data_IF_955599345116
#
_entry.id   IF_955599345116
#
_cell.length_a   1.000
_cell.length_b   1.000
_cell.length_c   1.000
_cell.angle_alpha   90.00
_cell.angle_beta   90.00
_cell.angle_gamma   90.00
#
_symmetry.space_group_name_H-M   'P 1'
#
loop_
_entity.id
_entity.type
_entity.pdbx_description
1 polymer ?
#
# COMPACT_ATOMS: atom_id res chain seq x y z
N UNK A 1 -8.51 13.42 -2.78
CA UNK A 1 -9.05 12.47 -2.64
C UNK A 1 -9.86 13.12 -1.88
N UNK A 2 -11.49 12.60 -2.17
CA UNK A 2 -13.06 12.59 -1.55
C UNK A 2 -12.72 12.21 -0.45
N UNK A 3 -13.69 11.81 0.24
CA UNK A 3 -13.78 11.68 1.78
C UNK A 3 -14.31 9.61 1.44
N UNK A 4 -15.14 9.19 0.09
CA UNK A 4 -15.48 7.83 -0.33
C UNK A 4 -13.97 7.43 -0.30
N UNK A 5 -13.33 7.84 -1.11
CA UNK A 5 -12.06 7.31 -1.75
C UNK A 5 -10.85 7.46 -0.42
N UNK A 6 -11.14 8.39 0.50
CA UNK A 6 -10.55 8.12 1.70
C UNK A 6 -10.68 6.87 2.79
N UNK A 7 -11.93 6.83 2.94
CA UNK A 7 -12.56 5.77 3.69
C UNK A 7 -12.40 4.48 3.25
N UNK A 8 -12.35 4.31 1.72
CA UNK A 8 -12.44 2.97 1.42
C UNK A 8 -10.60 2.36 1.02
N UNK A 9 -9.57 3.64 0.83
CA UNK A 9 -8.52 3.13 0.85
C UNK A 9 -8.08 3.25 2.36
N UNK A 10 -7.91 3.93 3.82
CA UNK A 10 -7.97 3.31 4.59
C UNK A 10 -8.62 2.31 4.93
N UNK A 11 -9.57 1.79 4.88
CA UNK A 11 -10.42 0.15 5.41
C UNK A 11 -9.65 -0.91 4.82
N UNK A 12 -8.76 -0.87 3.15
CA UNK A 12 -8.30 -1.36 2.20
C UNK A 12 -7.07 -1.56 2.67
N UNK A 13 -6.10 -0.97 3.54
CA UNK A 13 -4.81 -0.47 3.96
C UNK A 13 -4.97 -1.16 5.37
N UNK A 14 -5.76 -0.76 6.02
CA UNK A 14 -6.19 -1.76 7.36
C UNK A 14 -6.14 -3.39 7.18
N UNK A 15 -7.41 -3.48 6.21
CA UNK A 15 -7.22 -4.53 5.90
C UNK A 15 -6.57 -5.63 5.27
N UNK A 16 -5.65 -5.09 4.39
CA UNK A 16 -4.21 -5.56 3.65
C UNK A 16 -3.49 -6.00 5.48
N UNK A 17 -2.97 -5.01 5.93
CA UNK A 17 -2.75 -5.52 7.08
C UNK A 17 -2.75 -6.34 8.57
N UNK A 18 -3.70 -6.01 8.79
CA UNK A 18 -4.42 -6.77 9.86
C UNK A 18 -5.17 -7.78 9.45
N UNK A 19 -5.45 -7.89 8.25
CA UNK A 19 -7.10 -9.00 8.06
C UNK A 19 -8.31 -8.84 8.64
N UNK A 20 -8.40 -7.75 9.09
CA UNK A 20 -9.38 -7.07 9.46
C UNK A 20 -10.07 -5.65 8.36
N UNK A 21 -10.70 -5.45 8.37
CA UNK A 21 -12.10 -3.81 8.15
C UNK A 21 -11.87 -3.18 9.18
N UNK A 22 -12.06 -1.76 8.87
CA UNK A 22 -12.24 -0.45 9.82
C UNK A 22 -13.81 -0.76 10.74
N UNK A 23 -13.91 -0.97 12.25
CA UNK A 23 -15.27 -0.41 12.23
C UNK A 23 -16.02 0.18 11.91
N UNK A 24 -17.51 0.39 12.26
CA UNK A 24 -18.38 1.41 11.93
C UNK A 24 -17.73 2.95 12.49
N UNK A 25 -17.85 2.90 14.49
CA UNK A 25 -17.46 3.75 14.89
C UNK A 25 -15.76 4.27 13.98
N UNK A 26 -15.06 3.35 14.10
CA UNK A 26 -13.99 3.94 13.72
C UNK A 26 -13.62 4.58 11.93
N UNK A 27 -15.11 4.01 11.01
CA UNK A 27 -14.77 4.77 9.47
C UNK A 27 -15.43 6.08 10.10
N UNK A 28 -16.67 6.30 10.64
CA UNK A 28 -17.49 7.31 10.93
C UNK A 28 -16.17 8.33 12.10
N UNK A 29 -15.38 7.86 12.86
CA UNK A 29 -14.14 8.73 13.13
C UNK A 29 -13.18 9.46 12.32
N UNK A 30 -13.19 8.70 11.47
CA UNK A 30 -12.01 8.84 10.07
C UNK A 30 -13.15 10.15 9.28
N UNK A 31 -13.78 9.86 9.09
CA UNK A 31 -15.13 10.52 8.24
C UNK A 31 -14.96 12.18 8.92
N UNK A 32 -15.34 11.89 10.41
CA UNK A 32 -15.83 13.28 11.35
C UNK A 32 -14.17 13.97 11.25
N UNK A 33 -13.12 13.08 11.30
CA UNK A 33 -11.80 14.17 11.42
C UNK A 33 -11.25 14.90 9.96
N UNK A 34 -11.98 14.12 8.88
CA UNK A 34 -11.28 14.35 7.70
C UNK A 34 -12.79 15.83 7.32
N UNK A 35 -13.43 16.02 8.39
CA UNK A 35 -14.52 17.33 8.50
C UNK A 35 -13.79 18.14 9.21
N UNK A 36 -12.55 18.25 9.85
CA UNK A 36 -12.22 18.91 11.40
C UNK A 36 -13.18 18.77 12.74
N UNK A 37 -13.90 17.94 12.33
CA UNK A 37 -14.84 17.84 13.85
C UNK A 37 -14.09 17.47 14.69
N UNK A 38 -14.09 17.67 15.97
CA UNK A 38 -13.28 17.49 17.37
C UNK A 38 -13.67 16.18 17.74
N UNK A 39 -12.90 15.55 18.93
CA UNK A 39 -13.85 14.04 19.78
C UNK A 39 -14.70 14.62 20.60
N UNK A 40 -14.68 16.26 20.39
CA UNK A 40 -16.25 16.56 21.66
C UNK A 40 -17.14 16.65 20.90
N UNK A 41 -17.18 17.02 19.66
CA UNK A 41 -18.37 17.26 18.91
C UNK A 41 -18.71 15.61 18.52
N UNK A 42 -17.78 15.06 18.09
CA UNK A 42 -18.21 13.82 17.40
C UNK A 42 -18.62 12.45 18.52
N UNK A 43 -17.92 12.33 19.93
CA UNK A 43 -18.46 11.98 21.30
C UNK A 43 -20.04 12.03 21.60
N UNK A 44 -20.50 13.81 21.33
CA UNK A 44 -21.45 14.43 21.57
C UNK A 44 -22.76 13.91 20.88
N UNK A 45 -22.44 13.75 19.76
CA UNK A 45 -23.14 13.58 17.97
C UNK A 45 -23.20 11.95 18.71
N UNK A 46 -22.74 11.16 19.15
CA UNK A 46 -22.74 9.97 18.90
C UNK A 46 -23.28 9.25 20.47
N UNK A 47 -23.24 9.73 21.45
CA UNK A 47 -23.62 9.43 22.55
C UNK A 47 -22.78 9.02 23.64
N UNK A 48 -21.41 9.23 23.15
CA UNK A 48 -20.07 8.62 23.66
C UNK A 48 -19.56 9.42 24.85
N UNK A 49 -19.02 8.74 25.92
CA UNK A 49 -17.80 9.69 26.59
C UNK A 49 -16.42 10.17 25.43
N UNK A 50 -16.17 10.93 25.65
CA UNK A 50 -14.92 11.82 25.07
C UNK A 50 -13.78 10.36 25.47
N UNK A 51 -13.42 10.53 26.68
CA UNK A 51 -12.35 9.39 27.57
C UNK A 51 -12.61 8.01 26.29
N UNK A 52 -14.05 7.40 26.18
CA UNK A 52 -13.59 6.73 25.10
C UNK A 52 -13.08 6.83 23.58
N UNK A 53 -13.97 7.69 23.09
CA UNK A 53 -13.74 8.40 21.63
C UNK A 53 -11.88 8.34 21.47
N UNK A 54 -11.62 9.18 22.62
CA UNK A 54 -10.06 9.22 22.78
C UNK A 54 -9.28 8.55 22.89
N UNK A 55 -9.74 7.55 23.72
CA UNK A 55 -8.35 6.63 24.51
C UNK A 55 -8.43 5.22 23.52
N UNK A 56 -9.65 5.05 23.32
CA UNK A 56 -10.25 3.28 22.80
C UNK A 56 -10.62 3.84 21.22
N UNK A 57 -11.52 4.49 20.93
CA UNK A 57 -11.41 4.21 19.61
C UNK A 57 -9.95 5.09 18.54
N UNK A 58 -10.23 6.38 18.96
CA UNK A 58 -9.44 6.98 18.29
C UNK A 58 -7.63 6.75 18.66
N UNK A 59 -7.34 6.40 19.42
CA UNK A 59 -6.00 5.68 19.39
C UNK A 59 -5.65 4.72 19.03
N UNK A 60 -6.45 3.75 18.85
CA UNK A 60 -6.47 2.52 18.07
C UNK A 60 -6.49 2.69 16.81
N UNK A 61 -7.58 3.27 16.27
CA UNK A 61 -7.58 3.87 14.60
C UNK A 61 -6.29 4.47 14.18
N UNK A 62 -5.77 5.96 15.32
CA UNK A 62 -4.65 5.67 14.27
C UNK A 62 -3.07 5.02 14.83
N UNK A 63 -3.37 3.98 15.73
CA UNK A 63 -1.87 3.47 15.70
C UNK A 63 -2.07 2.22 14.37
N UNK A 64 -3.63 1.81 13.92
CA UNK A 64 -4.16 0.36 13.23
C UNK A 64 -3.19 1.73 11.76
N UNK A 65 -3.71 2.81 11.79
CA UNK A 65 -3.50 2.76 10.13
C UNK A 65 -1.37 3.53 10.04
N UNK A 66 -1.13 3.43 11.31
CA UNK A 66 0.69 3.65 11.54
C UNK A 66 1.35 2.60 11.02
N UNK A 67 0.28 1.18 11.93
CA UNK A 67 1.18 0.07 11.61
C UNK A 67 0.99 -0.41 9.99
N UNK A 68 -0.03 -0.12 9.26
CA UNK A 68 -0.79 -0.58 8.04
C UNK A 68 0.48 0.25 7.12
N UNK A 69 0.80 1.67 7.12
CA UNK A 69 1.02 2.37 6.28
C UNK A 69 2.51 2.35 6.08
N UNK A 70 3.03 1.75 7.79
CA UNK A 70 4.64 2.01 8.08
C UNK A 70 5.39 3.48 8.23
N UNK A 71 4.26 4.09 9.18
CA UNK A 71 4.66 5.32 9.03
C UNK A 71 3.98 6.37 10.55
N UNK A 72 4.35 7.24 10.96
CA UNK A 72 3.51 7.49 12.07
C UNK A 72 2.14 8.30 11.61
N UNK A 73 1.40 8.16 11.90
CA UNK A 73 -0.12 8.55 11.47
C UNK A 73 -1.05 8.98 12.82
N UNK A 74 -1.81 10.50 12.70
CA UNK A 74 -2.12 10.94 13.79
C UNK A 74 -3.82 12.04 12.96
N UNK A 75 -4.65 12.57 13.84
CA UNK A 75 -5.53 12.92 13.19
C UNK A 75 -5.23 14.14 12.15
N UNK A 76 -3.84 14.74 12.51
CA UNK A 76 -3.27 15.90 11.13
C UNK A 76 -3.25 15.11 10.09
N UNK A 77 -2.16 14.40 10.24
CA UNK A 77 -1.72 14.15 8.87
C UNK A 77 -2.18 12.81 8.38
N UNK A 78 -3.02 11.60 8.68
CA UNK A 78 -3.80 10.85 8.36
C UNK A 78 -4.22 11.42 6.59
N UNK A 79 -4.53 12.11 6.52
CA UNK A 79 -4.92 12.52 4.91
C UNK A 79 -3.70 11.92 3.88
N UNK A 80 -2.72 12.88 4.20
CA UNK A 80 -1.43 13.31 3.53
C UNK A 80 -0.67 11.79 3.79
N UNK A 81 -1.05 11.27 4.59
CA UNK A 81 -0.44 9.63 4.46
C UNK A 81 -0.73 8.52 3.84
N UNK A 82 -2.62 9.05 3.54
CA UNK A 82 -3.16 8.11 2.90
C UNK A 82 -2.84 8.05 1.15
N UNK A 83 -2.66 9.58 0.84
CA UNK A 83 -2.43 10.12 -0.40
C UNK A 83 -1.21 9.97 -0.83
N UNK A 84 -0.05 9.70 -0.16
CA UNK A 84 1.23 8.91 0.02
C UNK A 84 0.93 7.99 -0.64
N UNK A 85 0.52 7.11 0.23
CA UNK A 85 0.07 5.19 0.09
C UNK A 85 -0.33 5.36 -1.76
N UNK A 86 -1.79 5.86 -1.84
CA UNK A 86 -2.17 5.66 -3.27
C UNK A 86 -1.18 6.42 -4.23
N UNK A 87 -0.88 7.17 -4.28
CA UNK A 87 0.25 7.64 -4.81
C UNK A 87 1.08 6.58 -5.65
N UNK A 88 1.86 6.23 -4.50
CA UNK A 88 2.71 5.08 -4.50
C UNK A 88 2.36 3.76 -5.38
N UNK A 89 0.78 3.30 -4.62
CA UNK A 89 0.12 1.95 -5.46
C UNK A 89 -0.05 2.55 -7.12
N UNK A 90 -0.53 3.79 -7.10
CA UNK A 90 -0.49 4.10 -8.54
C UNK A 90 0.85 3.71 -9.67
N UNK A 91 1.96 4.82 -8.90
CA UNK A 91 3.28 4.43 -9.42
C UNK A 91 3.13 2.71 -9.82
N UNK A 92 3.32 1.59 -9.05
CA UNK A 92 3.58 0.25 -8.97
C UNK A 92 2.21 -0.23 -9.95
N UNK A 93 1.30 0.36 -10.06
CA UNK A 93 0.42 -0.18 -10.88
C UNK A 93 0.79 0.10 -12.38
N UNK A 94 1.23 1.24 -12.75
CA UNK A 94 2.21 2.02 -13.58
C UNK A 94 2.69 1.02 -14.66
N UNK A 95 3.59 0.59 -13.49
CA UNK A 95 5.42 0.19 -14.30
C UNK A 95 4.69 -1.62 -14.70
N UNK A 96 3.92 -1.81 -13.33
CA UNK A 96 3.04 -3.47 -14.31
C UNK A 96 2.45 -3.28 -15.69
N UNK A 97 1.45 -2.34 -15.76
CA UNK A 97 0.57 -2.28 -16.98
C UNK A 97 1.69 -2.11 -17.89
N UNK A 98 2.99 -0.90 -18.05
CA UNK A 98 3.66 -0.99 -19.20
C UNK A 98 4.36 -2.08 -19.81
N UNK A 99 5.24 -3.06 -18.12
CA UNK A 99 5.58 -4.21 -18.21
C UNK A 99 4.70 -5.32 -19.03
N UNK A 100 3.57 -5.61 -19.16
CA UNK A 100 2.74 -5.97 -19.40
C UNK A 100 2.55 -5.88 -20.88
N UNK A 101 2.11 -4.52 -21.31
CA UNK A 101 1.83 -4.27 -22.46
C UNK A 101 3.28 -4.78 -23.46
N UNK A 102 4.01 -4.27 -22.81
CA UNK A 102 5.57 -4.85 -23.82
C UNK A 102 5.85 -6.29 -23.15
N UNK A 103 5.24 -7.14 -22.75
CA UNK A 103 6.29 -8.42 -22.16
C UNK A 103 6.63 -9.42 -23.04
N UNK A 104 6.22 -9.49 -24.00
CA UNK A 104 6.64 -10.43 -25.62
C UNK A 104 8.17 -9.48 -26.23
N UNK A 105 8.03 -8.24 -25.74
CA UNK A 105 9.74 -7.66 -26.41
C UNK A 105 10.62 -7.80 -24.97
N UNK A 106 9.70 -7.55 -23.93
CA UNK A 106 10.81 -7.56 -22.47
C UNK A 106 11.24 -9.05 -22.62
N UNK A 107 10.26 -10.02 -22.47
CA UNK A 107 10.79 -11.69 -23.05
C UNK A 107 11.49 -12.08 -23.73
N UNK A 108 12.00 -10.82 -25.05
CA UNK A 108 12.71 -11.77 -26.11
C UNK A 108 13.81 -10.79 -25.71
N UNK A 109 13.93 -9.87 -25.30
CA UNK A 109 15.79 -9.00 -25.09
C UNK A 109 15.73 -9.75 -23.95
N UNK A 110 15.17 -9.95 -22.78
CA UNK A 110 15.85 -11.31 -21.31
C UNK A 110 16.19 -12.46 -21.81
N UNK A 111 15.66 -13.24 -22.76
CA UNK A 111 15.69 -14.54 -23.09
C UNK A 111 16.81 -14.36 -24.11
N UNK A 112 16.63 -13.37 -24.98
CA UNK A 112 18.33 -13.07 -25.91
C UNK A 112 19.80 -12.44 -25.16
N UNK A 113 19.64 -11.70 -24.15
CA UNK A 113 20.74 -11.90 -23.13
C UNK A 113 21.03 -12.79 -21.64
N UNK A 114 19.89 -13.66 -21.83
CA UNK A 114 20.33 -14.98 -20.92
C UNK A 114 20.44 -16.04 -21.89
N UNK A 115 20.50 -16.13 -23.40
CA UNK A 115 21.88 -17.00 -24.24
C UNK A 115 22.85 -16.72 -24.58
N UNK A 116 23.20 -15.45 -24.44
CA UNK A 116 24.30 -14.40 -24.51
C UNK A 116 24.79 -15.27 -23.36
N UNK A 117 24.71 -15.48 -22.18
CA UNK A 117 25.21 -15.67 -21.04
C UNK A 117 25.33 -17.07 -21.19
N UNK A 118 24.53 -17.69 -21.47
CA UNK A 118 24.67 -19.75 -21.58
C UNK A 118 25.78 -19.66 -23.21
N UNK A 119 26.12 -18.87 -23.63
CA UNK A 119 26.77 -19.45 -24.90
C UNK A 119 28.13 -19.71 -24.87
N UNK A 120 28.94 -19.25 -23.59
CA UNK A 120 30.17 -19.33 -23.36
C UNK A 120 30.67 -20.90 -22.29
N UNK A 121 29.69 -21.74 -22.25
CA UNK A 121 29.52 -23.02 -22.24
C UNK A 121 29.60 -24.30 -22.93
N UNK A 122 29.16 -23.62 -24.31
CA UNK A 122 28.94 -25.05 -25.22
C UNK A 122 30.61 -25.17 -26.49
N UNK A 123 31.01 -23.63 -26.59
CA UNK A 123 32.38 -24.14 -27.17
C UNK A 123 33.45 -24.71 -26.68
N UNK A 124 33.58 -24.29 -25.09
CA UNK A 124 34.66 -25.34 -24.58
C UNK A 124 34.47 -26.82 -24.28
N UNK A 125 33.45 -27.42 -24.91
CA UNK A 125 33.60 -28.80 -25.03
C UNK A 125 34.47 -29.12 -25.94
N UNK A 126 34.23 -28.40 -27.38
CA UNK A 126 34.31 -29.34 -28.78
C UNK A 126 36.01 -29.20 -29.36
N UNK A 127 36.67 -28.09 -28.27
CA UNK A 127 38.62 -28.26 -28.46
C UNK A 127 39.06 -29.24 -28.10
N UNK A 128 38.39 -29.46 -27.23
CA UNK A 128 39.86 -30.68 -26.20
C UNK A 128 40.16 -32.13 -26.81
N UNK A 129 39.46 -32.62 -27.98
CA UNK A 129 39.91 -33.77 -28.16
C UNK A 129 40.50 -34.61 -28.73
N UNK A 130 41.38 -33.44 -30.47
CA UNK A 130 42.10 -34.11 -30.97
C UNK A 130 43.43 -33.10 -30.81
N UNK A 131 44.30 -33.47 -29.81
CA UNK A 131 45.59 -32.91 -29.91
C UNK A 131 46.42 -33.68 -28.78
N UNK A 132 46.89 -35.37 -28.91
CA UNK A 132 47.30 -36.44 -28.75
C UNK A 132 47.91 -36.70 -29.99
#
# INVERSE_FOLDING_TARGET
MNIQELLTIADKVVSKSSGRHLTDLQSDLLKASSENQTYEQFANDRGYCLDYIKKDVGSTLWQLLSQALGEKVTKKNFRQALERYQQAEKFVSYDEKEKQQYFGIYLMFWLFKEAQKNSTTFENRYYSIDAE
#
